data_IF_536594088657
#
_entry.id   IF_536594088657
#
_cell.length_a   1.000
_cell.length_b   1.000
_cell.length_c   1.000
_cell.angle_alpha   90.00
_cell.angle_beta   90.00
_cell.angle_gamma   90.00
#
_symmetry.space_group_name_H-M   'P 1'
#
loop_
_entity.id
_entity.type
_entity.pdbx_description
1 polymer ?
#
# COMPACT_ATOMS: atom_id res chain seq x y z
N UNK A 1 30.26 -19.72 -13.95
CA UNK A 1 29.47 -19.87 -12.87
C UNK A 1 28.44 -18.83 -12.26
N UNK A 2 27.05 -19.35 -12.37
CA UNK A 2 26.16 -18.11 -12.49
C UNK A 2 26.18 -18.33 -10.28
N UNK A 3 26.44 -16.74 -9.91
CA UNK A 3 25.77 -17.11 -8.30
C UNK A 3 24.44 -17.66 -7.93
N UNK A 4 24.63 -18.15 -7.32
CA UNK A 4 23.23 -18.67 -6.54
C UNK A 4 21.83 -17.99 -5.60
N UNK A 5 23.19 -16.67 -5.33
CA UNK A 5 22.33 -15.86 -4.90
C UNK A 5 21.17 -14.67 -5.26
N UNK A 6 20.65 -14.94 -6.59
CA UNK A 6 19.64 -14.03 -7.69
C UNK A 6 18.46 -14.11 -6.83
N UNK A 7 18.35 -14.60 -5.24
CA UNK A 7 16.91 -14.71 -4.72
C UNK A 7 16.48 -14.45 -3.61
N UNK A 8 17.76 -14.24 -2.52
CA UNK A 8 17.42 -14.08 -0.83
C UNK A 8 18.23 -12.31 -1.01
N UNK A 9 17.30 -11.26 -0.48
CA UNK A 9 17.88 -10.29 -0.65
C UNK A 9 18.73 -10.28 0.79
N UNK A 10 19.86 -9.57 0.91
CA UNK A 10 20.70 -9.57 1.60
C UNK A 10 20.93 -8.81 2.79
N UNK A 11 20.18 -7.64 2.96
CA UNK A 11 19.83 -6.92 3.58
C UNK A 11 19.78 -5.34 3.26
N UNK A 12 20.34 -4.75 2.58
CA UNK A 12 20.03 -3.52 2.12
C UNK A 12 18.78 -3.54 1.37
N UNK A 13 18.01 -4.69 0.34
CA UNK A 13 17.13 -4.68 -0.45
C UNK A 13 16.02 -5.05 0.15
N UNK A 14 16.37 -5.85 1.55
CA UNK A 14 15.68 -5.63 2.92
C UNK A 14 14.87 -4.64 3.55
N UNK A 15 15.62 -3.86 3.79
CA UNK A 15 15.64 -2.33 4.23
C UNK A 15 15.17 -1.04 3.65
N UNK A 16 14.84 -1.62 2.00
CA UNK A 16 14.25 -0.63 0.93
C UNK A 16 13.07 -1.44 0.95
N UNK A 17 12.83 -2.58 0.76
CA UNK A 17 11.13 -3.14 1.03
C UNK A 17 10.45 -3.00 1.93
N UNK A 18 10.99 -3.17 2.97
CA UNK A 18 10.80 -2.61 4.70
C UNK A 18 10.52 -1.28 4.91
N UNK A 19 10.79 -0.20 4.56
CA UNK A 19 10.52 1.15 4.82
C UNK A 19 9.93 1.80 3.56
N UNK A 20 10.11 1.30 2.54
CA UNK A 20 9.51 2.24 1.13
C UNK A 20 8.26 1.68 0.93
N UNK A 21 7.77 -0.18 1.53
CA UNK A 21 6.30 -0.56 1.55
C UNK A 21 5.89 0.03 2.61
N UNK A 22 5.88 0.40 3.82
CA UNK A 22 5.25 1.24 4.83
C UNK A 22 5.20 2.59 4.49
N UNK A 23 5.81 3.15 3.92
CA UNK A 23 5.45 4.45 3.41
C UNK A 23 4.57 4.76 2.74
N UNK A 24 4.30 4.30 1.73
CA UNK A 24 3.97 3.98 0.33
C UNK A 24 2.53 3.53 0.96
N UNK A 25 1.98 2.92 2.12
CA UNK A 25 1.31 2.19 2.21
C UNK A 25 0.59 3.66 3.56
N UNK A 26 1.05 4.09 3.87
CA UNK A 26 0.85 4.82 5.12
C UNK A 26 0.28 6.31 4.11
N UNK A 27 0.91 6.56 2.96
CA UNK A 27 0.53 8.08 2.10
C UNK A 27 -0.86 7.02 1.69
N UNK A 28 -0.96 5.76 1.18
CA UNK A 28 -2.43 5.82 0.19
C UNK A 28 -3.24 5.63 1.06
N UNK A 29 -2.86 5.53 2.62
CA UNK A 29 -4.37 5.24 3.31
C UNK A 29 -4.49 6.79 3.78
N UNK A 30 -3.15 7.98 3.98
CA UNK A 30 -4.03 9.24 3.96
C UNK A 30 -4.83 9.85 3.38
N UNK A 31 -4.05 9.82 1.82
CA UNK A 31 -4.89 9.92 1.16
C UNK A 31 -6.50 9.34 0.85
N UNK A 32 -6.53 8.16 0.64
CA UNK A 32 -7.86 7.80 0.87
C UNK A 32 -8.30 7.52 1.95
N UNK A 33 -8.07 7.94 3.51
CA UNK A 33 -8.91 8.66 4.59
C UNK A 33 -9.25 9.83 4.11
N UNK A 34 -8.58 10.87 3.96
CA UNK A 34 -8.74 12.22 3.53
C UNK A 34 -9.83 12.66 2.33
N UNK A 35 -9.75 11.75 1.09
CA UNK A 35 -10.77 11.82 0.55
C UNK A 35 -11.98 11.43 0.77
N UNK A 36 -12.15 10.69 1.43
CA UNK A 36 -13.68 9.83 2.01
C UNK A 36 -13.90 10.42 3.19
N UNK A 37 -13.21 11.29 4.25
CA UNK A 37 -13.55 11.99 4.91
C UNK A 37 -14.69 13.24 4.24
N UNK A 38 -13.55 13.54 3.27
CA UNK A 38 -14.27 15.17 2.48
C UNK A 38 -15.60 14.95 2.08
N UNK A 39 -15.80 13.57 1.59
CA UNK A 39 -16.99 12.96 1.14
C UNK A 39 -18.44 12.93 1.81
N UNK A 40 -17.78 12.17 3.06
CA UNK A 40 -18.79 12.04 3.88
C UNK A 40 -19.01 10.79 3.67
N UNK A 41 -17.80 9.85 3.41
CA UNK A 41 -18.59 8.52 3.75
C UNK A 41 -17.81 7.62 4.98
N UNK A 42 -18.96 6.88 5.33
CA UNK A 42 -19.17 6.31 6.43
C UNK A 42 -17.71 5.50 6.96
N UNK A 43 -17.48 4.69 5.85
CA UNK A 43 -16.41 3.33 5.90
C UNK A 43 -14.98 4.38 6.00
N UNK A 44 -15.02 5.20 5.66
CA UNK A 44 -13.50 5.67 5.19
C UNK A 44 -12.13 5.39 5.81
N UNK A 45 -12.10 5.66 7.35
CA UNK A 45 -11.15 4.50 7.69
C UNK A 45 -11.30 2.92 7.59
N UNK A 46 -12.02 2.35 7.33
CA UNK A 46 -11.83 0.83 6.73
C UNK A 46 -11.13 1.09 5.19
N UNK A 47 -11.50 1.93 4.31
CA UNK A 47 -11.11 1.59 2.89
C UNK A 47 -9.55 2.12 3.33
N UNK A 48 -8.82 3.03 3.86
CA UNK A 48 -7.87 3.53 4.65
C UNK A 48 -6.98 2.49 5.10
N UNK A 49 -7.42 1.66 5.59
CA UNK A 49 -6.55 0.75 6.26
C UNK A 49 -6.92 -0.69 5.59
N UNK A 50 -7.48 -0.83 4.85
CA UNK A 50 -7.36 -1.91 4.01
C UNK A 50 -6.38 -1.71 2.36
N UNK A 51 -6.25 -0.36 2.06
CA UNK A 51 -5.31 0.37 1.54
C UNK A 51 -3.98 0.64 1.47
N UNK A 52 -3.96 0.63 2.98
CA UNK A 52 -2.43 0.35 3.45
C UNK A 52 -2.02 -0.92 3.83
N UNK A 53 -2.99 -1.83 4.15
CA UNK A 53 -2.39 -3.19 4.66
C UNK A 53 -1.66 -3.91 3.29
N UNK A 54 -2.74 -3.50 2.58
CA UNK A 54 -2.69 -4.04 1.10
C UNK A 54 -0.96 -3.91 0.22
N UNK A 55 -0.95 -2.32 0.96
CA UNK A 55 0.11 -2.06 0.20
C UNK A 55 1.75 -2.91 0.71
N UNK A 56 1.29 -3.52 2.19
CA UNK A 56 2.49 -4.20 2.92
C UNK A 56 2.31 -5.26 2.69
N UNK A 57 1.58 -6.24 2.81
CA UNK A 57 0.86 -8.00 2.81
C UNK A 57 1.21 -7.89 0.94
N UNK A 58 1.36 -6.96 0.24
CA UNK A 58 1.12 -6.83 -1.67
C UNK A 58 1.78 -6.04 -2.34
N UNK A 59 3.22 -5.59 -1.68
CA UNK A 59 3.63 -4.70 -2.04
C UNK A 59 2.88 -3.54 -2.44
N UNK A 60 3.32 -2.50 -2.70
CA UNK A 60 2.55 -1.11 -2.99
C UNK A 60 1.84 -1.30 -4.00
N UNK A 61 1.84 -2.42 -4.60
CA UNK A 61 1.14 -2.73 -6.14
C UNK A 61 -0.85 -2.87 -5.28
N UNK A 62 -0.38 -3.73 -3.74
CA UNK A 62 -1.93 -4.21 -3.40
C UNK A 62 -2.57 -2.93 -2.81
N UNK A 63 -1.80 -2.10 -2.54
CA UNK A 63 -2.28 -0.75 -2.10
C UNK A 63 -3.42 -0.30 -3.49
N UNK A 64 -2.17 0.21 -4.48
CA UNK A 64 -2.67 0.66 -5.66
C UNK A 64 -4.23 0.21 -6.59
N UNK A 65 -4.18 -1.13 -6.12
CA UNK A 65 -5.53 -2.14 -6.52
C UNK A 65 -6.96 -1.71 -5.43
N UNK A 66 -6.70 -1.71 -4.22
CA UNK A 66 -7.73 -1.17 -3.15
C UNK A 66 -7.97 0.38 -3.71
N UNK A 67 -6.32 1.41 -3.99
CA UNK A 67 -7.03 2.56 -4.52
C UNK A 67 -7.78 2.39 -5.86
N UNK A 68 -7.25 1.96 -6.65
CA UNK A 68 -8.26 1.50 -8.07
C UNK A 68 -9.58 1.33 -8.01
N UNK A 69 -10.12 0.16 -7.11
CA UNK A 69 -10.94 0.01 -6.41
C UNK A 69 -12.16 0.86 -5.65
N UNK A 70 -11.18 1.47 -4.87
CA UNK A 70 -12.17 2.94 -4.09
C UNK A 70 -12.24 3.82 -4.93
N UNK A 71 -11.54 4.18 -5.97
CA UNK A 71 -11.78 5.47 -6.92
C UNK A 71 -12.70 5.12 -7.66
N UNK A 72 -13.35 3.57 -7.91
CA UNK A 72 -14.63 2.91 -8.91
C UNK A 72 -15.70 2.94 -8.28
N UNK A 73 -15.37 2.68 -6.95
CA UNK A 73 -16.33 3.01 -5.82
C UNK A 73 -17.06 4.09 -5.55
N UNK A 74 -16.08 5.18 -5.18
CA UNK A 74 -16.50 6.48 -4.87
C UNK A 74 -17.30 7.46 -5.29
N UNK A 75 -17.30 7.17 -7.08
CA UNK A 75 -17.97 7.98 -8.03
C UNK A 75 -19.25 7.29 -7.62
#
# INVERSE_FOLDING_TARGET
MIPLQFGIPGGPELLLTLLVGPIVGLVLAYYVYTDAEKRGEDNGALWAVVAGLASVAATPFGGLVVLFVYVLQRD
#
